data_IF_644136420528
#
_entry.id   IF_644136420528
#
_cell.length_a   1.000
_cell.length_b   1.000
_cell.length_c   1.000
_cell.angle_alpha   90.00
_cell.angle_beta   90.00
_cell.angle_gamma   90.00
#
_symmetry.space_group_name_H-M   'P 1'
#
loop_
_entity.id
_entity.type
_entity.pdbx_description
1 polymer ?
#
# COMPACT_ATOMS: atom_id res chain seq x y z
N UNK A 1 22.58 -37.83 5.37
CA UNK A 1 21.81 -36.23 5.80
C UNK A 1 22.22 -35.99 6.92
N UNK A 2 22.56 -34.46 7.39
CA UNK A 2 22.73 -34.09 8.24
C UNK A 2 21.87 -34.35 9.19
N UNK A 3 22.10 -34.11 10.61
CA UNK A 3 21.19 -34.18 11.58
C UNK A 3 19.85 -32.73 11.83
N UNK A 4 20.58 -32.04 11.23
CA UNK A 4 19.35 -30.77 11.53
C UNK A 4 18.54 -31.03 9.87
N UNK A 5 18.59 -31.58 9.16
CA UNK A 5 18.06 -32.14 7.96
C UNK A 5 16.59 -32.89 8.58
N UNK A 6 17.19 -33.80 9.40
CA UNK A 6 15.75 -34.49 10.16
C UNK A 6 14.97 -33.88 10.52
N UNK A 7 15.73 -33.05 11.96
CA UNK A 7 14.96 -32.09 12.80
C UNK A 7 13.74 -31.42 11.95
N UNK A 8 14.36 -30.93 10.81
CA UNK A 8 13.57 -29.97 9.95
C UNK A 8 12.34 -30.64 9.47
N UNK A 9 12.62 -31.84 8.97
CA UNK A 9 11.46 -32.77 8.49
C UNK A 9 10.67 -33.04 9.66
N UNK A 10 11.28 -33.60 10.67
CA UNK A 10 10.01 -34.44 11.59
C UNK A 10 9.47 -32.41 12.59
N UNK A 11 9.69 -31.29 12.07
CA UNK A 11 9.60 -30.28 12.62
C UNK A 11 8.00 -30.00 11.76
N UNK A 12 8.06 -30.31 10.77
CA UNK A 12 7.10 -30.21 9.70
C UNK A 12 6.02 -31.12 9.36
N UNK A 13 6.42 -32.39 9.96
CA UNK A 13 5.83 -32.99 10.10
C UNK A 13 4.86 -32.85 11.17
N UNK A 14 5.35 -32.60 12.27
CA UNK A 14 4.39 -32.33 13.80
C UNK A 14 4.00 -31.29 13.48
N UNK A 15 3.78 -30.02 12.93
CA UNK A 15 2.81 -28.81 12.76
C UNK A 15 1.81 -28.89 12.24
N UNK A 16 1.53 -30.44 11.36
CA UNK A 16 0.34 -31.00 10.79
C UNK A 16 -0.91 -31.45 11.56
N UNK A 17 0.48 -32.24 13.22
CA UNK A 17 -0.60 -32.73 13.36
C UNK A 17 -0.61 -32.59 14.88
N UNK A 18 -0.19 -31.66 15.58
CA UNK A 18 -0.10 -30.86 17.20
C UNK A 18 -0.95 -29.50 16.98
N UNK A 19 -1.57 -29.18 17.68
CA UNK A 19 -1.56 -27.69 18.12
C UNK A 19 -0.62 -26.67 18.64
N UNK A 20 -0.03 -25.96 18.44
CA UNK A 20 0.85 -25.68 19.02
C UNK A 20 0.33 -24.03 19.74
N UNK A 21 0.61 -23.47 20.76
CA UNK A 21 0.21 -22.29 21.73
C UNK A 21 1.94 -21.18 20.80
N UNK A 22 1.81 -19.93 21.28
CA UNK A 22 2.29 -18.93 20.80
C UNK A 22 3.94 -19.04 21.99
N UNK A 23 3.90 -19.52 23.03
CA UNK A 23 4.78 -19.57 23.85
C UNK A 23 5.53 -20.93 22.88
N UNK A 24 4.72 -22.03 22.45
CA UNK A 24 5.54 -23.48 22.45
C UNK A 24 6.56 -22.91 21.12
N UNK A 25 5.61 -22.07 20.28
CA UNK A 25 6.03 -21.31 18.72
C UNK A 25 7.59 -20.70 18.99
N UNK A 26 7.60 -19.68 20.14
CA UNK A 26 9.05 -19.18 20.84
C UNK A 26 9.54 -20.08 20.68
N UNK A 27 9.64 -21.32 21.33
CA UNK A 27 10.81 -22.14 22.15
C UNK A 27 11.16 -23.01 20.58
N UNK A 28 10.04 -23.09 19.85
CA UNK A 28 10.63 -23.82 19.09
C UNK A 28 11.44 -22.65 17.69
N UNK A 29 11.24 -21.43 18.08
CA UNK A 29 11.89 -20.67 16.82
C UNK A 29 13.33 -20.51 17.95
N UNK A 30 13.78 -20.04 18.93
CA UNK A 30 14.64 -20.46 19.37
C UNK A 30 16.07 -21.19 18.77
N UNK A 31 15.37 -22.94 18.79
CA UNK A 31 16.24 -23.94 18.19
C UNK A 31 16.34 -23.48 16.69
N UNK A 32 15.75 -22.45 16.29
CA UNK A 32 15.93 -22.16 14.93
C UNK A 32 16.95 -20.96 14.81
N UNK A 33 17.33 -20.31 15.75
CA UNK A 33 18.03 -19.29 15.64
C UNK A 33 20.00 -19.76 15.50
N UNK A 34 20.23 -20.63 15.83
CA UNK A 34 21.49 -21.23 15.70
C UNK A 34 21.45 -21.87 14.24
N UNK A 35 20.59 -22.17 13.40
CA UNK A 35 20.49 -22.63 11.84
C UNK A 35 21.08 -21.67 11.20
N UNK A 36 21.98 -22.40 10.01
CA UNK A 36 22.63 -21.85 8.90
C UNK A 36 20.97 -20.98 8.31
N UNK A 37 21.48 -19.66 7.82
CA UNK A 37 20.32 -18.94 6.59
C UNK A 37 19.28 -20.20 5.98
N UNK A 38 20.41 -20.58 5.22
CA UNK A 38 19.76 -21.83 4.39
C UNK A 38 19.07 -22.80 4.67
N UNK A 39 19.04 -23.10 6.01
CA UNK A 39 18.36 -24.05 6.69
C UNK A 39 16.82 -23.37 7.12
N UNK A 40 16.81 -22.32 7.59
CA UNK A 40 15.70 -21.24 8.06
C UNK A 40 15.04 -21.38 6.59
N UNK A 41 15.27 -20.64 5.57
CA UNK A 41 14.84 -21.16 3.84
C UNK A 41 14.07 -21.63 4.16
N UNK A 42 15.17 -22.85 4.09
CA UNK A 42 14.21 -24.25 3.82
C UNK A 42 12.93 -24.90 4.29
N UNK A 43 13.07 -24.33 5.77
CA UNK A 43 12.13 -24.41 6.28
C UNK A 43 11.06 -23.48 6.39
N UNK A 44 11.37 -22.18 6.02
CA UNK A 44 10.12 -21.57 5.75
C UNK A 44 9.79 -21.80 4.36
N UNK A 45 10.29 -22.35 3.30
CA UNK A 45 9.46 -22.62 2.25
C UNK A 45 8.59 -23.34 2.13
N UNK A 46 9.40 -23.89 2.99
CA UNK A 46 7.86 -26.20 3.65
C UNK A 46 6.94 -25.73 4.19
N UNK A 47 7.42 -24.59 5.02
CA UNK A 47 6.10 -23.71 5.90
C UNK A 47 5.41 -23.29 5.14
N UNK A 48 5.46 -22.63 4.13
CA UNK A 48 4.98 -21.38 2.98
C UNK A 48 3.92 -22.63 2.51
N UNK A 49 5.03 -23.47 1.81
CA UNK A 49 3.68 -24.49 1.05
C UNK A 49 2.65 -24.73 1.72
N UNK A 50 3.02 -25.67 3.31
CA UNK A 50 1.86 -26.25 3.71
C UNK A 50 0.69 -25.09 3.82
N UNK A 51 1.15 -24.12 4.63
CA UNK A 51 0.39 -22.79 4.73
C UNK A 51 -0.57 -22.76 3.23
N UNK A 52 -0.11 -22.77 1.91
CA UNK A 52 -0.62 -22.24 0.86
C UNK A 52 -1.61 -23.56 0.12
N UNK A 53 -1.57 -24.69 0.61
CA UNK A 53 -2.08 -25.97 -0.14
C UNK A 53 -3.79 -25.57 0.69
N UNK A 54 -5.00 -25.80 -0.74
CA UNK A 54 -6.29 -25.79 -0.13
C UNK A 54 -6.92 -26.53 1.32
N UNK A 55 -6.35 -27.79 1.21
CA UNK A 55 -6.67 -29.35 1.96
C UNK A 55 -6.05 -28.90 3.50
N UNK A 56 -4.79 -28.19 3.87
CA UNK A 56 -4.39 -27.77 5.32
C UNK A 56 -5.35 -27.50 6.68
N UNK A 57 -4.89 -27.94 7.10
CA UNK A 57 -6.60 -27.55 8.04
C UNK A 57 -6.18 -25.93 8.89
N UNK A 58 -7.00 -25.44 9.34
CA UNK A 58 -6.58 -24.08 10.25
C UNK A 58 -6.01 -24.38 11.61
N UNK A 59 -6.09 -24.95 12.45
CA UNK A 59 -4.84 -25.90 13.03
C UNK A 59 -3.35 -25.91 12.75
N UNK A 60 -3.31 -26.28 11.60
CA UNK A 60 -1.85 -25.86 10.98
C UNK A 60 -1.72 -24.90 10.41
N UNK A 61 -2.15 -24.45 9.78
CA UNK A 61 -2.37 -22.93 9.42
C UNK A 61 -1.71 -21.66 10.52
N UNK A 62 -2.87 -22.35 11.58
CA UNK A 62 -2.54 -21.22 12.63
C UNK A 62 -0.84 -21.24 13.44
N UNK A 63 -0.46 -22.72 13.46
CA UNK A 63 0.62 -22.83 14.28
C UNK A 63 2.12 -22.36 12.77
N UNK A 64 1.28 -22.61 11.80
CA UNK A 64 2.20 -21.26 10.67
C UNK A 64 2.56 -19.97 11.15
N UNK A 65 1.17 -19.37 11.18
CA UNK A 65 1.35 -18.20 11.40
C UNK A 65 2.49 -17.88 12.18
N UNK A 66 2.37 -19.03 13.84
CA UNK A 66 2.82 -18.20 14.73
C UNK A 66 4.47 -18.30 14.99
N UNK A 67 4.92 -19.57 13.82
CA UNK A 67 6.09 -19.69 13.40
C UNK A 67 6.87 -18.65 12.78
N UNK A 68 6.11 -18.31 11.83
CA UNK A 68 6.61 -17.27 10.31
C UNK A 68 6.99 -16.30 11.02
N UNK A 69 6.18 -15.91 12.12
CA UNK A 69 6.66 -14.09 12.61
C UNK A 69 8.29 -14.15 13.08
N UNK A 70 8.65 -15.32 13.81
CA UNK A 70 9.74 -15.06 14.01
C UNK A 70 10.76 -15.65 13.09
N UNK A 71 11.02 -16.44 12.39
CA UNK A 71 11.72 -17.02 11.00
C UNK A 71 11.87 -15.66 10.10
N UNK A 72 11.16 -14.81 9.28
CA UNK A 72 10.46 -13.83 8.45
C UNK A 72 12.03 -12.86 8.34
N UNK A 73 12.37 -12.49 9.70
CA UNK A 73 13.26 -11.42 9.64
C UNK A 73 15.28 -12.06 9.49
N UNK A 74 15.26 -13.77 10.09
CA UNK A 74 16.17 -14.59 9.50
C UNK A 74 16.67 -15.13 8.35
N UNK A 75 15.73 -14.46 7.07
CA UNK A 75 15.50 -15.18 5.55
C UNK A 75 16.15 -14.21 5.09
N UNK A 76 17.20 -14.63 4.13
CA UNK A 76 17.65 -13.96 2.65
C UNK A 76 16.58 -13.15 2.17
N UNK A 77 17.24 -11.95 1.37
CA UNK A 77 16.08 -11.45 0.37
C UNK A 77 15.79 -12.38 -0.84
N UNK A 78 16.76 -12.96 -1.26
CA UNK A 78 15.74 -13.94 -2.28
C UNK A 78 14.48 -14.53 -2.00
N UNK A 79 14.89 -15.32 -0.89
CA UNK A 79 13.26 -16.39 -0.47
C UNK A 79 12.24 -15.58 0.00
N UNK A 80 12.77 -14.31 1.06
CA UNK A 80 11.30 -12.87 0.57
C UNK A 80 10.89 -12.77 -0.95
N UNK A 81 11.54 -12.60 -1.43
CA UNK A 81 11.09 -12.06 -3.17
C UNK A 81 10.26 -13.75 -3.76
N UNK A 82 10.97 -14.71 -3.65
CA UNK A 82 11.16 -16.06 -4.05
C UNK A 82 9.03 -16.28 -3.35
N UNK A 83 8.62 -15.94 -2.40
CA UNK A 83 7.26 -15.86 -2.09
C UNK A 83 6.42 -15.31 -2.24
N UNK A 84 6.48 -13.87 -3.09
CA UNK A 84 6.09 -13.18 -3.58
C UNK A 84 5.81 -13.29 -5.11
N UNK A 85 6.75 -13.84 -5.70
CA UNK A 85 6.74 -14.32 -7.18
C UNK A 85 5.91 -15.62 -6.91
N UNK A 86 5.62 -16.37 -5.64
CA UNK A 86 4.92 -17.65 -6.27
C UNK A 86 3.50 -17.35 -5.40
N UNK A 87 3.08 -16.18 -4.84
CA UNK A 87 1.87 -15.49 -4.92
C UNK A 87 1.39 -14.99 -6.68
N UNK A 88 2.08 -14.67 -7.46
CA UNK A 88 2.15 -13.50 -8.24
C UNK A 88 1.79 -14.86 -9.10
N UNK A 89 2.14 -16.18 -9.15
CA UNK A 89 2.20 -16.85 -9.99
C UNK A 89 1.06 -17.88 -10.14
N UNK A 90 -0.31 -17.90 -8.33
CA UNK A 90 -1.36 -18.26 -8.46
C UNK A 90 -2.21 -17.22 -8.97
N UNK A 91 -1.60 -15.65 -8.70
CA UNK A 91 -2.67 -15.09 -9.44
C UNK A 91 -2.64 -14.81 -10.79
N UNK A 92 -1.69 -15.34 -11.68
CA UNK A 92 -1.65 -15.37 -13.23
C UNK A 92 -2.24 -16.42 -13.33
N UNK A 93 -1.99 -17.64 -12.85
CA UNK A 93 -2.58 -18.89 -13.09
C UNK A 93 -3.88 -19.19 -12.87
N UNK A 94 -5.03 -18.09 -11.76
CA UNK A 94 -6.10 -17.62 -11.60
C UNK A 94 -6.41 -19.48 -10.52
N UNK A 95 -5.30 -19.49 -9.64
CA UNK A 95 -5.27 -20.47 -7.99
C UNK A 95 -5.82 -19.66 -7.35
N UNK A 96 -7.06 -19.16 -7.44
CA UNK A 96 -8.02 -17.98 -6.17
C UNK A 96 -7.85 -18.49 -4.82
N UNK A 97 -7.81 -19.97 -4.18
CA UNK A 97 -7.40 -20.48 -3.12
C UNK A 97 -6.24 -20.19 -2.50
N UNK A 98 -5.07 -20.43 -3.34
CA UNK A 98 -3.68 -20.56 -3.26
C UNK A 98 -3.49 -18.69 -3.24
N UNK A 99 -3.83 -18.36 -4.20
CA UNK A 99 -3.53 -16.87 -4.03
C UNK A 99 -3.59 -15.93 -2.57
N UNK A 100 -5.03 -16.70 -2.71
CA UNK A 100 -5.61 -15.74 -1.17
C UNK A 100 -4.74 -15.87 0.23
N UNK A 101 -4.24 -17.53 0.09
CA UNK A 101 -3.39 -18.22 1.33
C UNK A 101 -2.35 -17.25 1.23
N UNK A 102 -1.48 -17.38 -0.16
CA UNK A 102 -0.17 -16.57 0.06
C UNK A 102 -0.17 -15.37 0.07
N UNK A 103 -1.44 -14.89 0.12
CA UNK A 103 -1.72 -13.18 0.23
C UNK A 103 -1.23 -13.20 2.20
N UNK A 104 -2.35 -13.76 2.25
CA UNK A 104 -2.51 -13.57 3.83
C UNK A 104 -1.04 -14.24 4.89
N UNK A 105 -0.42 -14.92 4.11
CA UNK A 105 0.58 -15.22 4.51
C UNK A 105 1.76 -14.49 4.35
N UNK A 106 2.06 -13.64 3.53
CA UNK A 106 2.73 -12.11 3.28
C UNK A 106 2.48 -11.34 4.64
N UNK A 107 0.83 -11.07 4.64
CA UNK A 107 0.10 -9.93 5.21
C UNK A 107 0.89 -10.35 6.83
N UNK A 108 0.57 -11.17 7.27
CA UNK A 108 1.20 -11.91 8.66
C UNK A 108 2.70 -11.53 8.99
N UNK A 109 3.27 -11.35 8.21
CA UNK A 109 4.71 -10.80 8.05
C UNK A 109 5.01 -9.23 7.57
N UNK A 110 3.98 -8.68 7.13
CA UNK A 110 4.24 -7.22 6.75
C UNK A 110 5.35 -7.57 5.39
N UNK A 111 4.81 -8.53 4.36
CA UNK A 111 5.78 -8.60 3.23
C UNK A 111 5.54 -8.35 2.07
N UNK A 112 4.43 -7.65 1.54
CA UNK A 112 3.76 -7.31 0.70
C UNK A 112 4.75 -6.50 -0.06
N UNK A 113 5.67 -5.95 0.12
CA UNK A 113 6.90 -5.58 -0.48
C UNK A 113 8.03 -6.39 -1.24
N UNK A 114 7.71 -7.18 -1.26
CA UNK A 114 8.42 -8.71 -1.96
C UNK A 114 7.64 -9.01 -3.25
N UNK A 115 6.17 -8.52 -3.18
CA UNK A 115 5.33 -8.68 -4.19
C UNK A 115 5.90 -8.08 -5.71
N UNK A 116 5.70 -9.18 -6.54
CA UNK A 116 6.03 -8.42 -7.99
C UNK A 116 5.50 -6.95 -8.38
N UNK A 117 6.31 -5.83 -8.48
CA UNK A 117 5.68 -4.55 -8.76
C UNK A 117 4.48 -4.60 -9.97
N UNK A 118 4.54 -5.61 -11.07
CA UNK A 118 3.71 -5.69 -11.85
C UNK A 118 2.10 -6.11 -11.39
N UNK A 119 2.27 -7.00 -10.40
CA UNK A 119 1.17 -7.54 -9.25
C UNK A 119 0.47 -6.41 -8.79
N UNK A 120 1.25 -6.09 -8.14
CA UNK A 120 0.97 -4.26 -7.37
C UNK A 120 0.31 -3.26 -7.75
N UNK A 121 1.19 -2.93 -8.94
CA UNK A 121 0.53 -2.24 -10.00
C UNK A 121 -1.23 -2.56 -10.39
N UNK A 122 -1.31 -3.97 -10.87
CA UNK A 122 -3.05 -4.15 -11.09
C UNK A 122 -3.35 -5.02 -10.00
N UNK A 123 -3.44 -4.63 -8.74
CA UNK A 123 -3.92 -4.94 -7.99
C UNK A 123 -4.40 -2.65 -6.87
N UNK A 124 -3.45 -2.24 -6.95
CA UNK A 124 -3.74 -0.83 -6.65
C UNK A 124 -4.60 -0.36 -7.60
N UNK A 125 -4.51 -0.25 -9.32
CA UNK A 125 -5.10 0.10 -10.37
C UNK A 125 -6.38 -0.10 -10.01
N UNK A 126 -6.67 -1.50 -9.76
CA UNK A 126 -8.20 -2.05 -9.40
C UNK A 126 -8.98 -1.40 -8.15
N UNK A 127 -7.92 -1.61 -7.53
CA UNK A 127 -8.25 -0.45 -5.69
C UNK A 127 -8.80 1.09 -6.20
N UNK A 128 -7.98 1.26 -7.08
CA UNK A 128 -8.11 3.03 -7.35
C UNK A 128 -9.58 3.23 -8.27
N UNK A 129 -10.18 2.43 -8.71
CA UNK A 129 -10.62 2.42 -9.90
C UNK A 129 -12.12 1.99 -9.05
N UNK A 130 -12.14 1.11 -7.96
CA UNK A 130 -12.86 0.92 -6.87
C UNK A 130 -13.22 1.99 -6.29
N UNK A 131 -12.25 2.49 -5.46
CA UNK A 131 -12.89 3.71 -4.84
C UNK A 131 -13.59 4.83 -5.44
N UNK A 132 -12.80 5.44 -7.01
CA UNK A 132 -13.22 6.36 -7.55
C UNK A 132 -14.76 6.16 -8.08
N UNK A 133 -15.04 5.15 -8.15
CA UNK A 133 -16.31 4.50 -8.60
C UNK A 133 -17.40 4.54 -7.36
N UNK A 134 -17.05 4.23 -6.18
CA UNK A 134 -17.63 4.57 -5.00
C UNK A 134 -17.56 5.98 -4.77
N UNK A 135 -16.70 6.75 -4.73
CA UNK A 135 -16.90 8.15 -4.38
C UNK A 135 -17.42 9.12 -5.40
N UNK A 136 -17.83 8.62 -6.77
CA UNK A 136 -18.45 9.67 -7.67
C UNK A 136 -19.77 8.69 -7.56
N UNK A 137 -20.24 8.29 -6.88
CA UNK A 137 -21.62 7.29 -6.78
C UNK A 137 -22.86 8.38 -5.65
N UNK A 138 -23.43 7.82 -6.21
CA UNK A 138 -24.80 8.53 -5.08
C UNK A 138 -24.74 8.66 -3.62
N UNK A 139 -23.91 7.10 -2.70
CA UNK A 139 -24.30 7.24 -1.60
C UNK A 139 -22.47 6.73 -1.01
N UNK A 140 -22.26 7.92 -1.65
CA UNK A 140 -20.67 8.08 -1.39
C UNK A 140 -19.95 7.55 -0.14
N UNK A 141 -20.75 8.58 0.62
CA UNK A 141 -20.19 8.69 2.06
C UNK A 141 -20.51 7.25 2.93
N UNK A 142 -21.24 6.55 2.61
CA UNK A 142 -21.38 5.26 3.19
C UNK A 142 -20.66 3.55 2.67
N UNK A 143 -20.18 4.19 0.96
CA UNK A 143 -19.39 3.05 0.58
C UNK A 143 -17.73 3.39 0.47
N UNK A 144 -17.22 4.84 0.19
CA UNK A 144 -16.17 5.17 0.12
C UNK A 144 -15.43 4.54 1.31
N UNK A 145 -15.45 4.49 2.56
CA UNK A 145 -14.84 4.43 3.34
C UNK A 145 -14.04 2.87 3.66
N UNK A 146 -15.07 1.78 2.72
CA UNK A 146 -14.04 0.30 2.44
C UNK A 146 -13.64 -0.14 1.68
N UNK A 147 -13.55 1.36 0.51
CA UNK A 147 -12.55 1.28 -0.68
C UNK A 147 -11.50 1.67 -0.06
N UNK A 148 -11.45 2.77 0.79
CA UNK A 148 -10.44 4.08 1.37
C UNK A 148 -9.50 2.84 2.23
N UNK A 149 -10.26 1.85 2.89
CA UNK A 149 -9.21 1.09 3.87
C UNK A 149 -8.50 0.07 2.74
N UNK A 150 -9.18 -0.40 2.25
CA UNK A 150 -8.88 -1.32 1.00
C UNK A 150 -7.41 -1.19 0.37
N UNK A 151 -7.50 0.31 -0.21
CA UNK A 151 -6.32 0.96 -0.88
C UNK A 151 -5.39 1.37 0.10
N UNK A 152 -5.85 1.33 1.51
CA UNK A 152 -4.42 1.82 2.17
C UNK A 152 -3.78 0.69 2.89
N UNK A 153 -4.42 -0.60 2.80
CA UNK A 153 -3.69 -1.88 3.41
C UNK A 153 -3.13 -2.28 1.98
N UNK A 154 -3.63 -2.22 0.94
CA UNK A 154 -2.73 -2.86 -0.53
C UNK A 154 -1.17 -1.56 -0.78
N UNK A 155 -1.64 -0.11 -0.45
CA UNK A 155 -0.38 0.54 -0.26
C UNK A 155 1.05 0.19 1.07
N UNK A 156 0.11 -0.15 2.15
CA UNK A 156 1.04 -0.51 3.16
C UNK A 156 1.85 0.55 3.87
N UNK A 157 2.28 0.12 5.16
CA UNK A 157 3.43 1.18 5.95
C UNK A 157 4.32 1.94 5.22
N UNK A 158 5.16 0.86 4.46
CA UNK A 158 6.16 1.73 3.92
C UNK A 158 5.53 2.39 2.33
N UNK A 159 4.81 2.84 1.96
CA UNK A 159 3.86 3.83 1.49
C UNK A 159 4.50 3.82 -0.22
N UNK A 160 5.51 2.72 -0.55
CA UNK A 160 5.96 2.29 -1.90
C UNK A 160 4.97 2.31 -2.61
N UNK A 161 4.73 3.24 -3.77
CA UNK A 161 3.60 2.74 -4.85
C UNK A 161 5.00 2.31 -6.10
N UNK A 162 4.73 1.64 -6.79
CA UNK A 162 5.41 1.13 -8.07
C UNK A 162 4.53 2.29 -9.05
N UNK A 163 5.89 2.54 -9.79
CA UNK A 163 5.91 3.95 -10.99
C UNK A 163 4.85 4.11 -11.90
N UNK A 164 4.32 2.77 -12.40
CA UNK A 164 3.43 2.91 -13.40
C UNK A 164 1.51 3.25 -13.21
N UNK A 165 1.78 3.53 -11.58
CA UNK A 165 0.65 3.60 -10.64
C UNK A 165 0.17 4.86 -10.15
N UNK A 166 1.67 5.49 -9.54
CA UNK A 166 1.97 6.66 -8.79
C UNK A 166 1.22 8.02 -9.04
N UNK A 167 1.30 8.23 -10.19
CA UNK A 167 0.35 9.51 -10.64
C UNK A 167 -1.03 9.33 -10.60
N UNK A 168 -1.65 7.55 -10.60
CA UNK A 168 -3.01 7.44 -10.57
C UNK A 168 -3.79 7.33 -9.15
N UNK A 169 -2.79 7.01 -8.38
CA UNK A 169 -2.79 6.94 -7.09
C UNK A 169 -2.73 8.23 -6.84
N UNK A 170 -2.00 9.09 -6.72
CA UNK A 170 -2.05 10.46 -6.59
C UNK A 170 -3.19 10.95 -6.76
N UNK A 171 -3.41 11.15 -7.67
CA UNK A 171 -4.93 11.98 -8.29
C UNK A 171 -6.04 11.51 -7.64
N UNK A 172 -6.44 9.86 -7.66
CA UNK A 172 -7.18 8.77 -6.91
C UNK A 172 -7.81 10.40 -5.07
N UNK A 173 -6.41 9.48 -4.39
CA UNK A 173 -6.32 10.23 -3.36
C UNK A 173 -6.71 11.51 -3.28
N UNK A 174 -6.32 12.76 -4.16
CA UNK A 174 -6.44 14.18 -4.12
C UNK A 174 -8.15 14.40 -4.78
N UNK A 175 -8.60 13.45 -5.47
CA UNK A 175 -10.01 13.65 -5.88
C UNK A 175 -10.55 13.31 -4.71
N UNK A 176 -10.69 12.05 -4.16
CA UNK A 176 -11.21 12.14 -3.55
C UNK A 176 -11.56 12.60 -1.86
N UNK A 177 -10.50 12.56 -1.23
CA UNK A 177 -10.77 14.07 -0.48
C UNK A 177 -10.59 15.63 -0.96
N UNK A 178 -10.83 15.91 -1.57
CA UNK A 178 -11.10 17.35 -2.35
C UNK A 178 -13.13 16.93 -1.88
N UNK A 179 -13.54 15.88 -1.92
CA UNK A 179 -15.10 15.26 -1.85
C UNK A 179 -15.71 16.04 -3.26
N UNK A 180 -16.81 15.29 -3.56
CA UNK A 180 -17.83 15.86 -4.42
C UNK A 180 -18.54 17.45 -4.49
N UNK A 181 -18.07 17.78 -3.22
CA UNK A 181 -18.63 19.44 -3.09
C UNK A 181 -19.55 19.85 -2.09
N UNK A 182 -20.67 18.19 -1.74
CA UNK A 182 -22.11 18.46 -0.79
C UNK A 182 -21.18 18.46 0.52
N UNK A 183 -20.14 17.59 0.96
CA UNK A 183 -20.32 17.34 2.28
C UNK A 183 -18.77 16.31 2.57
N UNK A 184 -18.29 16.10 3.61
CA UNK A 184 -17.11 14.95 3.90
C UNK A 184 -17.21 13.92 4.05
N UNK A 185 -16.80 13.11 3.59
CA UNK A 185 -16.91 11.61 4.09
C UNK A 185 -16.06 11.42 5.74
N UNK A 186 -16.71 12.00 6.47
CA UNK A 186 -15.88 11.66 8.33
C UNK A 186 -15.44 10.44 8.20
N UNK A 187 -15.90 9.29 8.25
CA UNK A 187 -15.46 8.08 8.22
C UNK A 187 -14.05 7.49 7.62
N UNK A 188 -14.10 8.32 5.91
CA UNK A 188 -13.12 8.14 5.12
C UNK A 188 -11.84 8.98 5.17
N UNK A 189 -12.17 10.09 5.75
CA UNK A 189 -11.32 11.52 5.79
C UNK A 189 -10.12 11.08 6.85
N UNK A 190 -10.30 10.38 7.42
CA UNK A 190 -8.72 10.45 8.42
C UNK A 190 -8.08 9.13 7.67
N UNK A 191 -8.35 8.14 6.88
CA UNK A 191 -8.10 7.30 6.05
C UNK A 191 -7.23 8.02 4.90
N UNK A 192 -7.83 9.29 4.43
CA UNK A 192 -7.20 9.82 3.52
C UNK A 192 -6.38 10.61 3.91
N UNK A 193 -6.61 11.27 5.03
CA UNK A 193 -4.96 12.21 5.62
C UNK A 193 -3.65 11.22 6.02
N UNK A 194 -3.97 10.01 6.53
CA UNK A 194 -3.26 8.86 6.39
C UNK A 194 -2.06 8.60 5.40
N UNK A 195 -2.83 8.45 4.50
CA UNK A 195 -2.41 7.99 2.72
C UNK A 195 -1.61 9.07 2.50
N UNK A 196 -2.15 10.30 2.80
CA UNK A 196 -1.50 11.67 2.28
C UNK A 196 -0.45 12.44 2.91
N UNK A 197 -0.87 11.84 4.26
CA UNK A 197 0.84 11.97 4.99
C UNK A 197 2.04 10.71 5.02
N UNK A 198 1.58 10.06 3.88
CA UNK A 198 2.71 9.15 3.89
C UNK A 198 3.27 9.37 2.64
N UNK A 199 3.05 10.62 1.52
CA UNK A 199 3.65 10.86 0.88
C UNK A 199 4.95 11.36 0.96
N UNK A 200 5.94 10.83 -0.04
CA UNK A 200 7.35 11.50 -0.67
C UNK A 200 7.05 13.17 -1.40
N UNK A 201 8.73 13.42 -1.49
CA UNK A 201 8.45 14.89 -2.22
C UNK A 201 7.78 15.15 -3.82
N UNK A 202 8.30 13.97 -4.06
CA UNK A 202 7.44 13.54 -5.27
C UNK A 202 6.46 13.57 -5.61
N UNK A 203 5.36 12.80 -4.91
CA UNK A 203 3.82 12.87 -4.86
C UNK A 203 3.65 13.64 -3.92
N UNK A 204 3.71 14.76 -3.54
CA UNK A 204 3.46 16.07 -2.59
C UNK A 204 3.46 16.84 -3.71
N UNK A 205 4.59 16.63 -4.53
CA UNK A 205 4.26 17.45 -5.79
C UNK A 205 3.40 17.75 -7.10
N UNK A 206 3.08 16.16 -7.03
CA UNK A 206 2.37 15.80 -8.41
C UNK A 206 0.66 16.22 -6.95
N UNK A 207 0.53 16.38 -5.88
CA UNK A 207 -0.46 16.69 -5.25
C UNK A 207 -0.98 18.08 -5.57
N UNK A 208 0.14 18.89 -5.16
CA UNK A 208 -0.04 20.13 -5.04
C UNK A 208 0.00 20.26 -6.99
N UNK A 209 0.30 20.38 -7.72
CA UNK A 209 0.23 20.36 -9.20
C UNK A 209 -0.57 20.03 -10.11
N UNK A 210 -1.49 19.16 -9.12
CA UNK A 210 -2.90 17.94 -9.63
C UNK A 210 -4.72 19.22 -10.08
N UNK A 211 -4.03 20.48 -9.30
CA UNK A 211 -5.13 21.01 -10.31
C UNK A 211 -5.33 21.52 -11.76
N UNK A 212 -4.19 20.89 -12.22
CA UNK A 212 -3.73 21.00 -13.69
C UNK A 212 -4.45 19.05 -14.59
N UNK A 213 -5.30 18.85 -13.58
CA UNK A 213 -6.02 17.84 -14.42
C UNK A 213 -7.20 18.10 -14.13
N UNK A 214 -7.84 17.49 -15.05
CA UNK A 214 -9.26 18.19 -15.52
C UNK A 214 -10.26 18.10 -14.44
N UNK A 215 -10.42 16.92 -14.24
CA UNK A 215 -11.18 16.18 -13.19
C UNK A 215 -11.49 17.15 -11.63
N UNK A 216 -10.10 17.12 -11.25
CA UNK A 216 -9.43 17.77 -10.24
C UNK A 216 -9.86 19.36 -9.98
N UNK A 217 -9.63 19.93 -11.21
CA UNK A 217 -10.34 21.58 -11.43
C UNK A 217 -11.68 21.43 -11.67
N UNK A 218 -12.55 21.23 -12.13
CA UNK A 218 -13.40 20.99 -12.17
C UNK A 218 -14.26 21.02 -10.75
N UNK A 219 -14.00 20.10 -10.49
CA UNK A 219 -14.36 19.94 -8.53
C UNK A 219 -14.17 21.71 -7.63
N UNK A 220 -12.58 22.23 -8.15
CA UNK A 220 -12.57 23.30 -7.38
C UNK A 220 -13.71 24.64 -7.42
N UNK A 221 -14.61 24.30 -8.51
CA UNK A 221 -15.79 25.09 -8.28
C UNK A 221 -16.70 24.72 -7.61
N UNK A 222 -16.39 23.96 -6.60
CA UNK A 222 -17.30 23.81 -5.62
C UNK A 222 -16.44 24.62 -3.85
N UNK A 223 -17.31 25.57 -3.13
CA UNK A 223 -16.58 25.89 -2.12
C UNK A 223 -15.74 25.10 -0.82
N UNK A 224 -16.28 23.96 -1.07
CA UNK A 224 -16.32 22.91 0.09
C UNK A 224 -14.86 22.24 -0.20
N UNK A 225 -14.63 21.94 -1.92
CA UNK A 225 -13.50 21.51 -2.24
C UNK A 225 -12.42 22.44 -2.33
N UNK A 226 -12.95 23.65 -2.71
CA UNK A 226 -11.77 24.81 -2.62
C UNK A 226 -10.92 25.15 -1.14
N UNK A 227 -11.82 24.60 -0.28
CA UNK A 227 -11.53 24.35 1.36
C UNK A 227 -10.49 23.16 1.71
N UNK A 228 -10.92 22.34 0.86
CA UNK A 228 -10.07 20.87 1.06
C UNK A 228 -8.87 21.15 0.35
N UNK A 229 -9.07 21.82 -1.29
CA UNK A 229 -7.92 21.86 -1.33
C UNK A 229 -6.39 22.48 -0.88
N UNK A 230 -6.94 24.33 0.26
CA UNK A 230 -5.94 24.76 0.70
C UNK A 230 -5.93 23.66 2.01
N UNK A 231 -6.01 22.46 3.02
CA UNK A 231 -5.86 22.08 3.52
C UNK A 231 -4.73 20.76 3.17
N UNK A 232 -5.31 20.46 1.72
CA UNK A 232 -4.23 19.31 1.23
C UNK A 232 -2.93 20.22 0.95
N UNK A 233 -2.66 21.91 0.64
CA UNK A 233 -1.73 22.43 0.60
C UNK A 233 -0.58 22.21 1.82
N UNK A 234 -1.44 22.77 2.99
CA UNK A 234 -1.02 22.51 4.23
C UNK A 234 -0.20 21.27 4.35
N UNK A 235 -1.02 20.74 4.23
CA UNK A 235 -0.23 18.91 4.29
C UNK A 235 0.86 18.52 3.37
N UNK A 236 0.84 18.86 2.71
CA UNK A 236 1.71 19.13 1.37
C UNK A 236 3.04 19.63 1.80
N UNK A 237 2.88 20.54 2.54
CA UNK A 237 4.54 21.92 2.74
C UNK A 237 5.08 21.17 3.54
N UNK A 238 4.71 20.15 4.69
CA UNK A 238 4.91 19.39 5.25
C UNK A 238 5.78 18.29 4.92
N UNK A 239 5.56 18.13 3.32
CA UNK A 239 6.57 16.73 2.73
C UNK A 239 7.43 17.96 1.41
N UNK A 240 7.09 18.86 1.93
CA UNK A 240 8.43 19.35 0.61
C UNK A 240 9.23 20.17 1.52
N UNK A 241 10.85 19.72 1.17
CA UNK A 241 12.14 20.33 1.43
C UNK A 241 12.26 21.99 0.96
N UNK A 242 11.41 21.92 -0.72
CA UNK A 242 12.40 23.15 -1.09
C UNK A 242 11.34 24.26 -1.10
N UNK A 243 12.23 25.58 -0.62
CA UNK A 243 11.80 26.70 -0.43
C UNK A 243 11.05 27.33 -1.78
N UNK A 244 11.49 27.24 -2.48
CA UNK A 244 10.78 27.73 -3.79
C UNK A 244 9.30 26.60 -4.25
N UNK A 245 9.43 25.38 -3.86
CA UNK A 245 7.69 24.78 -3.59
C UNK A 245 7.05 25.68 -2.60
N UNK A 246 7.53 25.39 -1.70
CA UNK A 246 6.73 26.50 -0.49
C UNK A 246 6.38 27.90 -0.45
N UNK A 247 7.09 28.56 -1.26
CA UNK A 247 6.83 29.59 -2.14
C UNK A 247 5.29 29.58 -2.84
N UNK A 248 6.07 28.82 -3.97
CA UNK A 248 4.51 28.46 -4.75
C UNK A 248 3.05 28.30 -4.44
N UNK A 249 3.60 27.18 -2.94
CA UNK A 249 2.19 26.89 -2.01
C UNK A 249 1.55 27.76 -1.58
N UNK A 250 2.29 29.04 -0.95
CA UNK A 250 1.81 30.27 -0.90
C UNK A 250 1.43 31.12 -1.68
N UNK A 251 1.64 31.16 -2.54
CA UNK A 251 1.44 31.73 -3.81
C UNK A 251 0.03 31.18 -4.40
N UNK A 252 -0.62 29.84 -3.90
CA UNK A 252 -1.84 29.22 -4.36
C UNK A 252 -2.54 29.38 -3.28
N UNK A 253 -2.13 29.33 -2.21
CA UNK A 253 -3.50 29.90 -1.27
C UNK A 253 -3.58 30.98 -1.13
N UNK A 254 -2.98 31.73 -1.69
CA UNK A 254 -3.45 33.30 -1.95
C UNK A 254 -4.22 33.50 -3.18
N UNK A 255 -4.51 32.66 -3.97
CA UNK A 255 -4.91 32.79 -5.09
C UNK A 255 -6.22 33.29 -4.78
N UNK A 256 -6.81 34.46 -5.88
CA UNK A 256 -7.54 35.36 -5.37
C UNK A 256 -9.07 35.22 -6.24
N UNK A 257 -9.08 34.40 -7.65
CA UNK A 257 -9.52 34.08 -8.78
C UNK A 257 -9.83 32.83 -8.40
N UNK A 258 -11.24 32.35 -8.86
CA UNK A 258 -11.67 31.28 -8.77
C UNK A 258 -11.05 30.16 -8.95
N UNK A 259 -10.51 29.03 -7.81
CA UNK A 259 -9.64 28.35 -8.14
C UNK A 259 -9.73 27.08 -9.79
N UNK A 260 -11.01 26.94 -9.92
CA UNK A 260 -10.95 26.11 -10.96
C UNK A 260 -10.61 26.54 -12.24
N UNK A 261 -9.88 28.23 -12.11
CA UNK A 261 -9.39 29.07 -13.40
C UNK A 261 -7.81 28.92 -13.45
N UNK A 262 -7.27 28.65 -12.11
CA UNK A 262 -5.95 28.52 -11.99
C UNK A 262 -5.21 27.95 -12.69
N UNK A 263 -5.53 26.80 -13.48
CA UNK A 263 -4.89 26.16 -14.83
C UNK A 263 -4.92 26.61 -15.92
N UNK A 264 -5.47 27.76 -15.88
CA UNK A 264 -5.39 28.67 -17.27
C UNK A 264 -5.00 30.00 -16.69
N UNK A 265 -4.20 30.27 -15.78
CA UNK A 265 -3.46 31.53 -15.45
C UNK A 265 -1.61 31.14 -16.08
N UNK A 266 -1.60 32.16 -16.47
CA UNK A 266 -0.18 32.40 -17.60
C UNK A 266 1.38 32.63 -16.40
N UNK A 267 1.24 33.39 -15.17
CA UNK A 267 2.12 33.11 -14.23
C UNK A 267 2.13 31.74 -13.91
N UNK A 268 1.27 30.94 -13.18
CA UNK A 268 1.07 29.70 -12.51
C UNK A 268 1.37 28.68 -13.37
N UNK A 269 0.81 28.94 -15.24
CA UNK A 269 1.57 28.04 -15.94
C UNK A 269 2.93 28.40 -15.92
N UNK A 270 3.64 29.25 -15.96
CA UNK A 270 5.23 29.70 -15.81
C UNK A 270 5.90 28.74 -14.92
N UNK A 271 5.24 29.12 -13.78
CA UNK A 271 6.16 28.60 -12.71
C UNK A 271 5.95 27.25 -12.86
N UNK A 272 5.03 26.61 -12.69
CA UNK A 272 4.56 24.83 -13.26
C UNK A 272 5.66 24.68 -14.03
N UNK A 273 5.80 25.28 -15.24
CA UNK A 273 6.80 24.60 -16.17
C UNK A 273 8.09 24.45 -15.82
N UNK A 274 8.42 25.37 -14.78
CA UNK A 274 9.71 26.04 -14.22
C UNK A 274 10.09 24.64 -13.12
N UNK A 275 8.78 24.59 -12.22
CA UNK A 275 9.24 23.73 -11.49
C UNK A 275 9.63 22.04 -11.94
N UNK A 276 8.87 21.82 -13.04
CA UNK A 276 8.66 20.77 -13.70
C UNK A 276 10.34 20.36 -14.21
N UNK A 277 10.67 21.48 -14.62
CA UNK A 277 12.16 21.52 -15.11
C UNK A 277 13.29 21.04 -14.21
N UNK A 278 13.09 21.59 -13.24
CA UNK A 278 14.16 21.46 -11.65
C UNK A 278 13.72 19.82 -11.31
N UNK A 279 12.50 18.90 -11.64
CA UNK A 279 12.62 17.52 -11.42
C UNK A 279 12.91 16.39 -12.36
N UNK A 280 12.84 16.89 -13.88
CA UNK A 280 14.07 16.29 -14.30
C UNK A 280 15.43 15.93 -14.84
#
# INVERSE_FOLDING_TARGET
MSNVVVEIKKLLANIKTNQISQKEAKQIASFCIDLPVEKINTLTAGLFGIYTQPNTTTITRQNVRFLIIFLWDRLDKNTRYSFGTKYARFVANNDKEQAKLAREFLETVSGQSYIPDGIRSAEIQTSIENLLTAHRGINNFYNEPAFARQLHRLVGDMGKIPPQVNREYVHCLVEAFLTNGNNVAWNAEPIYIAMLEKFDSEQALLAILSFNNSSISARLQHKLCQQKFRELLEIMTNKVSSQVIKEFIEQLKKYKAPLHTMKYDSDIKRQVENLKKILS
#
